data_IF_568943870646
#
_entry.id   IF_568943870646
#
_cell.length_a   1.000
_cell.length_b   1.000
_cell.length_c   1.000
_cell.angle_alpha   90.00
_cell.angle_beta   90.00
_cell.angle_gamma   90.00
#
_symmetry.space_group_name_H-M   'P 1'
#
loop_
_entity.id
_entity.type
_entity.pdbx_description
1 polymer ?
#
# COMPACT_ATOMS: atom_id res chain seq x y z
N UNK A 1 14.87 22.39 -22.83
CA UNK A 1 16.04 21.74 -23.05
C UNK A 1 16.59 20.38 -22.26
N UNK A 2 16.53 19.27 -22.12
CA UNK A 2 16.70 18.08 -20.87
C UNK A 2 18.27 18.25 -20.50
N UNK A 3 18.88 19.08 -19.66
CA UNK A 3 19.99 18.86 -18.98
C UNK A 3 20.52 17.84 -19.06
N UNK A 4 21.70 17.49 -19.55
CA UNK A 4 22.33 16.41 -19.39
C UNK A 4 23.25 15.68 -17.47
N UNK A 5 22.89 14.25 -17.43
CA UNK A 5 23.63 13.86 -15.96
C UNK A 5 24.18 14.14 -16.23
N UNK A 6 25.14 14.54 -14.65
CA UNK A 6 26.35 14.42 -14.23
C UNK A 6 27.56 12.95 -14.55
N UNK A 7 28.16 13.65 -14.90
CA UNK A 7 29.27 12.16 -15.52
C UNK A 7 29.70 11.15 -13.58
N UNK A 8 29.71 9.94 -13.31
CA UNK A 8 30.10 9.62 -12.29
C UNK A 8 31.35 10.02 -11.62
N UNK A 9 32.86 10.24 -12.31
CA UNK A 9 33.38 10.86 -11.86
C UNK A 9 33.25 12.36 -11.21
N UNK A 10 32.74 12.95 -11.54
CA UNK A 10 32.29 14.02 -11.43
C UNK A 10 31.61 14.23 -9.70
N UNK A 11 30.63 12.98 -9.51
CA UNK A 11 29.82 13.02 -8.47
C UNK A 11 31.01 12.04 -7.62
N UNK A 12 31.75 11.44 -7.50
CA UNK A 12 32.64 11.36 -6.94
C UNK A 12 33.65 11.94 -6.49
N UNK A 13 34.26 12.90 -6.94
CA UNK A 13 34.90 14.57 -6.62
C UNK A 13 33.96 15.39 -5.60
N UNK A 14 32.68 15.23 -5.90
CA UNK A 14 31.68 15.95 -5.16
C UNK A 14 32.18 15.20 -3.67
N UNK A 15 31.96 13.98 -3.17
CA UNK A 15 31.58 13.09 -1.99
C UNK A 15 33.31 13.41 -2.03
N UNK A 16 34.02 13.10 -2.14
CA UNK A 16 35.61 13.12 -1.93
C UNK A 16 35.82 14.55 -1.09
N UNK A 17 36.00 16.25 -1.83
CA UNK A 17 35.73 17.00 -0.74
C UNK A 17 34.61 17.32 0.16
N UNK A 18 33.61 16.45 -0.27
CA UNK A 18 32.36 16.80 1.11
C UNK A 18 33.20 15.79 1.84
N UNK A 19 33.69 14.93 1.92
CA UNK A 19 34.57 14.05 3.19
C UNK A 19 35.78 15.06 3.82
N UNK A 20 36.33 15.21 3.45
CA UNK A 20 37.61 16.92 3.55
C UNK A 20 37.02 17.67 4.62
N UNK A 21 35.78 17.93 4.39
CA UNK A 21 34.37 19.00 5.27
C UNK A 21 34.62 20.17 4.44
N UNK A 22 34.64 20.17 3.35
CA UNK A 22 34.40 21.50 2.34
C UNK A 22 32.84 21.41 2.03
N UNK A 23 32.48 23.05 2.12
CA UNK A 23 31.05 23.49 2.26
C UNK A 23 30.38 23.19 0.92
N UNK A 24 28.98 23.10 1.01
CA UNK A 24 28.77 23.51 -0.38
C UNK A 24 28.76 24.32 -1.16
N UNK A 25 28.73 25.65 -0.56
CA UNK A 25 29.18 26.71 -1.91
C UNK A 25 30.52 26.65 -2.59
N UNK A 26 31.96 26.21 -1.84
CA UNK A 26 33.17 26.03 -2.04
C UNK A 26 33.45 24.93 -3.07
N UNK A 27 32.97 23.67 -2.84
CA UNK A 27 32.28 22.56 -3.61
C UNK A 27 31.78 23.05 -5.36
N UNK A 28 30.49 23.90 -5.29
CA UNK A 28 29.82 23.93 -6.36
C UNK A 28 30.73 25.31 -7.02
N UNK A 29 31.64 26.28 -6.63
CA UNK A 29 32.40 27.07 -6.87
C UNK A 29 33.73 25.79 -7.55
N UNK A 30 34.07 25.11 -7.75
CA UNK A 30 35.64 24.36 -7.20
C UNK A 30 35.07 23.20 -8.95
N UNK A 31 33.88 22.86 -8.79
CA UNK A 31 33.30 22.31 -10.04
C UNK A 31 32.30 22.84 -11.24
N UNK A 32 32.37 24.07 -10.67
CA UNK A 32 31.18 24.52 -11.75
C UNK A 32 29.90 23.63 -11.69
N UNK A 33 29.55 23.47 -10.64
CA UNK A 33 27.83 22.78 -10.55
C UNK A 33 27.46 23.70 -9.85
N UNK A 34 25.93 23.73 -10.00
CA UNK A 34 24.93 24.68 -9.22
C UNK A 34 25.02 23.98 -8.03
N UNK A 35 24.97 24.58 -7.17
CA UNK A 35 24.41 24.51 -5.59
C UNK A 35 23.65 23.36 -4.95
N UNK A 36 22.73 23.51 -5.68
CA UNK A 36 21.21 22.24 -5.30
C UNK A 36 21.12 20.70 -5.96
N UNK A 37 22.48 20.84 -7.12
CA UNK A 37 22.41 19.88 -7.57
C UNK A 37 24.13 19.32 -6.63
N UNK A 38 24.84 19.96 -6.18
CA UNK A 38 25.75 19.54 -4.91
C UNK A 38 25.01 18.83 -3.76
N UNK A 39 23.85 19.43 -3.61
CA UNK A 39 22.69 19.04 -2.12
C UNK A 39 22.61 17.76 -2.78
N UNK A 40 21.99 17.34 -3.45
CA UNK A 40 21.49 16.39 -4.38
C UNK A 40 22.21 15.36 -4.36
N UNK A 41 23.32 14.96 -4.15
CA UNK A 41 24.44 14.40 -4.48
C UNK A 41 24.54 13.72 -3.36
N UNK A 42 24.87 15.15 -2.12
CA UNK A 42 25.25 14.94 -0.99
C UNK A 42 24.08 13.67 -0.16
N UNK A 43 22.58 14.43 -0.41
CA UNK A 43 21.72 14.06 0.06
C UNK A 43 21.50 12.04 -0.46
N UNK A 44 21.32 11.97 -1.37
CA UNK A 44 20.83 10.69 -2.21
C UNK A 44 22.25 9.94 -1.37
N UNK A 45 23.48 10.55 -1.37
CA UNK A 45 24.82 9.40 -0.74
C UNK A 45 24.59 9.52 0.75
N UNK A 46 24.27 10.21 1.54
CA UNK A 46 23.55 9.97 2.69
C UNK A 46 22.56 8.69 2.55
N UNK A 47 21.42 9.33 2.14
CA UNK A 47 20.39 8.01 1.72
C UNK A 47 20.87 6.68 1.61
N UNK A 48 21.40 6.01 0.63
CA UNK A 48 22.21 4.95 0.12
C UNK A 48 23.37 4.98 -0.16
N UNK A 49 24.29 5.52 0.61
CA UNK A 49 25.74 5.43 0.18
C UNK A 49 26.51 4.85 -0.89
N UNK A 50 25.63 5.11 -2.37
CA UNK A 50 26.19 5.05 -3.80
C UNK A 50 26.35 6.50 -4.22
N UNK A 51 27.12 7.10 -4.92
CA UNK A 51 27.43 7.87 -5.85
C UNK A 51 27.02 7.46 -7.61
N UNK A 52 26.42 6.44 -7.82
CA UNK A 52 25.65 5.82 -9.01
C UNK A 52 24.61 6.38 -8.68
N UNK A 53 24.06 6.89 -10.26
CA UNK A 53 22.30 7.05 -10.68
C UNK A 53 21.32 5.64 -10.28
N UNK A 54 20.75 5.74 -9.27
CA UNK A 54 20.06 4.04 -9.34
C UNK A 54 18.78 4.27 -10.79
N UNK A 55 18.84 3.14 -11.31
CA UNK A 55 17.84 2.94 -12.09
C UNK A 55 16.53 3.88 -12.53
N UNK A 56 15.72 4.76 -13.17
CA UNK A 56 14.69 5.30 -13.24
C UNK A 56 13.63 4.45 -12.47
N UNK A 57 12.82 4.66 -11.51
CA UNK A 57 11.61 3.79 -11.18
C UNK A 57 10.84 4.16 -12.02
N UNK A 58 10.69 3.10 -13.33
CA UNK A 58 9.43 3.17 -14.13
C UNK A 58 8.28 3.36 -13.74
N UNK A 59 7.00 3.40 -14.32
CA UNK A 59 5.78 3.01 -14.39
C UNK A 59 5.61 1.52 -13.56
N UNK A 60 5.10 1.25 -12.49
CA UNK A 60 4.92 -0.45 -12.50
C UNK A 60 4.33 -1.24 -13.24
N UNK A 61 4.23 -1.86 -13.69
CA UNK A 61 3.29 -2.92 -14.42
C UNK A 61 1.85 -2.95 -13.68
N UNK A 62 0.85 -3.39 -14.66
CA UNK A 62 -0.73 -2.92 -14.45
C UNK A 62 -0.62 -4.55 -13.80
N UNK A 63 0.35 -5.90 -14.88
CA UNK A 63 0.11 -7.31 -14.36
C UNK A 63 1.05 -7.58 -14.01
N UNK A 64 1.15 -8.91 -12.76
CA UNK A 64 2.45 -9.57 -12.42
C UNK A 64 2.85 -10.24 -13.37
N UNK A 65 4.36 -10.31 -13.46
CA UNK A 65 4.78 -11.64 -14.33
C UNK A 65 4.32 -12.94 -14.78
N UNK A 66 3.71 -13.61 -13.24
CA UNK A 66 2.98 -14.85 -13.25
C UNK A 66 1.24 -14.72 -14.04
N UNK A 67 0.30 -13.48 -13.41
CA UNK A 67 -0.84 -13.23 -14.14
C UNK A 67 -0.24 -13.49 -15.80
N UNK A 68 0.54 -12.38 -16.20
CA UNK A 68 1.04 -12.67 -17.88
C UNK A 68 0.95 -13.41 -18.48
N UNK A 69 2.13 -14.56 -17.67
CA UNK A 69 2.38 -15.83 -18.31
C UNK A 69 1.21 -16.85 -18.68
N UNK A 70 -0.13 -16.49 -17.49
CA UNK A 70 -1.22 -17.34 -17.63
C UNK A 70 -2.15 -16.90 -18.78
N UNK A 71 -2.20 -15.79 -18.78
CA UNK A 71 -2.96 -14.98 -19.87
C UNK A 71 -2.20 -15.65 -21.30
N UNK A 72 -1.27 -15.41 -21.64
CA UNK A 72 -0.22 -15.81 -22.33
C UNK A 72 -0.69 -17.34 -23.11
N UNK A 73 -0.76 -18.25 -21.74
CA UNK A 73 -0.59 -19.97 -21.95
C UNK A 73 -2.03 -19.67 -22.45
N UNK A 74 -3.40 -19.24 -21.56
CA UNK A 74 -4.53 -19.56 -21.74
C UNK A 74 -4.97 -18.78 -23.45
N UNK A 75 -4.33 -18.04 -23.70
CA UNK A 75 -4.55 -17.34 -25.22
C UNK A 75 -3.95 -18.13 -26.37
N UNK A 76 -2.82 -18.76 -26.09
CA UNK A 76 -1.97 -19.96 -26.49
C UNK A 76 -3.45 -21.49 -26.52
N UNK A 77 -3.40 -21.65 -25.57
CA UNK A 77 -4.58 -23.06 -25.51
C UNK A 77 -5.53 -23.05 -26.35
N UNK A 78 -6.34 -21.93 -26.44
CA UNK A 78 -7.66 -21.27 -26.78
C UNK A 78 -7.51 -20.20 -27.99
N UNK A 79 -7.14 -20.14 -28.41
CA UNK A 79 -7.11 -19.22 -29.73
C UNK A 79 -8.20 -18.15 -30.09
N UNK A 80 -9.48 -19.28 -29.77
CA UNK A 80 -11.10 -17.88 -30.23
C UNK A 80 -11.45 -17.29 -29.16
N UNK A 81 -10.68 -17.33 -28.45
CA UNK A 81 -11.41 -16.95 -26.18
C UNK A 81 -11.45 -15.27 -26.48
N UNK A 82 -12.74 -14.89 -26.45
CA UNK A 82 -13.10 -13.43 -26.39
C UNK A 82 -12.23 -12.84 -25.42
N UNK A 83 -12.08 -11.39 -25.33
CA UNK A 83 -11.00 -10.60 -23.77
C UNK A 83 -11.92 -10.51 -22.79
N UNK A 84 -13.41 -10.69 -23.00
CA UNK A 84 -13.75 -10.22 -21.66
C UNK A 84 -13.69 -11.64 -20.77
N UNK A 85 -13.87 -12.89 -21.63
CA UNK A 85 -13.69 -14.32 -21.27
C UNK A 85 -12.45 -14.54 -20.57
N UNK A 86 -11.55 -13.67 -21.21
CA UNK A 86 -9.56 -13.35 -20.37
C UNK A 86 -9.94 -12.91 -19.61
N UNK A 87 -10.34 -11.95 -19.30
CA UNK A 87 -9.95 -10.80 -18.48
C UNK A 87 -11.40 -11.37 -16.89
N UNK A 88 -12.17 -12.30 -16.86
CA UNK A 88 -12.73 -13.21 -16.04
C UNK A 88 -12.11 -14.36 -15.51
N UNK A 89 -11.15 -14.85 -15.97
CA UNK A 89 -10.60 -16.28 -16.04
C UNK A 89 -9.04 -15.13 -15.73
N UNK A 90 -8.52 -14.34 -15.32
CA UNK A 90 -7.71 -13.54 -14.46
C UNK A 90 -7.94 -12.59 -13.03
N UNK A 91 -9.06 -12.68 -13.48
CA UNK A 91 -9.73 -11.80 -11.96
C UNK A 91 -9.59 -13.14 -11.10
N UNK A 92 -10.38 -14.27 -11.34
CA UNK A 92 -9.88 -15.43 -10.68
C UNK A 92 -8.91 -15.71 -10.12
N UNK A 93 -7.96 -15.66 -10.87
CA UNK A 93 -6.31 -15.65 -10.57
C UNK A 93 -6.13 -15.03 -9.52
N UNK A 94 -6.42 -13.64 -9.93
CA UNK A 94 -5.74 -12.76 -8.90
C UNK A 94 -6.66 -13.06 -7.43
N UNK A 95 -7.72 -12.99 -7.53
CA UNK A 95 -8.41 -12.97 -6.10
C UNK A 95 -7.99 -13.97 -4.83
N UNK A 96 -7.89 -15.42 -6.02
CA UNK A 96 -6.90 -16.64 -5.60
C UNK A 96 -5.63 -16.48 -4.42
N UNK A 97 -5.14 -15.57 -4.70
CA UNK A 97 -3.85 -14.98 -4.40
C UNK A 97 -4.17 -14.41 -2.95
N UNK A 98 -5.47 -13.88 -3.37
CA UNK A 98 -6.03 -12.92 -2.07
C UNK A 98 -6.35 -13.99 -0.90
N UNK A 99 -7.27 -14.87 -1.07
CA UNK A 99 -7.83 -16.24 -0.14
C UNK A 99 -6.77 -17.14 0.42
N UNK A 100 -5.12 -16.59 -0.56
CA UNK A 100 -4.45 -17.83 0.32
C UNK A 100 -3.72 -16.73 1.32
N UNK A 101 -3.32 -15.60 1.83
CA UNK A 101 -3.05 -14.54 3.12
C UNK A 101 -4.51 -14.12 4.00
N UNK A 102 -5.64 -15.17 3.14
CA UNK A 102 -6.58 -14.35 4.03
C UNK A 102 -7.39 -15.75 4.90
N UNK A 103 -5.78 -16.15 5.67
CA UNK A 103 -6.43 -16.92 6.82
C UNK A 103 -5.38 -16.93 8.00
N UNK A 104 -5.86 -16.17 8.98
CA UNK A 104 -5.50 -16.21 10.57
C UNK A 104 -3.84 -15.30 10.33
N UNK A 105 -3.91 -13.72 10.91
CA UNK A 105 -3.70 -13.54 11.59
C UNK A 105 -3.45 -11.76 11.25
N UNK A 106 -3.76 -10.16 11.89
CA UNK A 106 -3.46 -9.20 12.05
C UNK A 106 -5.12 -8.68 11.10
N UNK A 107 -6.11 -8.72 11.02
CA UNK A 107 -7.00 -7.56 11.76
C UNK A 107 -7.07 -5.81 10.95
N UNK A 108 -6.13 -6.38 9.66
CA UNK A 108 -6.46 -4.74 8.30
C UNK A 108 -6.14 -5.46 7.32
N UNK A 109 -7.24 -5.18 6.49
CA UNK A 109 -6.97 -5.37 5.01
C UNK A 109 -6.62 -4.25 4.59
N UNK A 110 -4.95 -4.41 3.68
CA UNK A 110 -4.86 -3.27 2.68
C UNK A 110 -5.12 -4.05 1.63
N UNK A 111 -5.81 -3.63 0.85
CA UNK A 111 -6.14 -3.92 -0.68
C UNK A 111 -5.61 -2.97 -1.79
N UNK A 112 -4.36 -3.61 -2.24
CA UNK A 112 -3.99 -2.25 -3.05
C UNK A 112 -4.61 -2.44 -4.12
N UNK A 113 -6.10 -2.70 -4.45
CA UNK A 113 -6.54 -2.33 -6.21
C UNK A 113 -7.91 -1.51 -6.36
N UNK A 114 -7.04 -0.18 -7.27
CA UNK A 114 -8.13 0.50 -7.28
C UNK A 114 -9.23 -0.52 -8.33
N UNK A 115 -10.52 -0.99 -7.28
CA UNK A 115 -11.59 -1.20 -8.50
C UNK A 115 -12.31 0.10 -8.45
N UNK A 116 -11.80 0.97 -9.72
CA UNK A 116 -13.17 1.45 -9.93
C UNK A 116 -13.79 0.84 -11.22
N UNK A 117 -15.59 0.77 -11.04
CA UNK A 117 -16.73 0.31 -11.27
C UNK A 117 -17.37 -1.39 -11.71
N UNK A 118 -17.65 -1.46 -10.87
CA UNK A 118 -19.04 -2.40 -11.46
C UNK A 118 -20.35 -2.10 -10.65
N UNK A 119 -21.22 -1.31 -11.05
CA UNK A 119 -22.52 -1.20 -9.66
C UNK A 119 -23.49 -2.53 -9.61
N UNK A 120 -22.94 -3.05 -8.57
CA UNK A 120 -23.89 -4.34 -8.38
C UNK A 120 -23.43 -5.06 -6.69
N UNK A 121 -22.64 -3.92 -6.07
CA UNK A 121 -22.06 -4.80 -4.42
C UNK A 121 -22.24 -3.44 -3.63
N UNK A 122 -22.92 -2.51 -3.37
CA UNK A 122 -22.68 -1.03 -2.70
C UNK A 122 -23.86 -0.87 -1.64
N UNK A 123 -24.48 -2.25 -1.34
CA UNK A 123 -25.50 -2.14 -0.04
C UNK A 123 -24.98 -3.14 0.68
N UNK A 124 -24.38 -2.63 1.91
CA UNK A 124 -23.86 -3.81 2.70
C UNK A 124 -22.54 -3.45 3.94
N UNK A 125 -21.80 -2.44 3.65
CA UNK A 125 -20.81 -2.16 4.76
C UNK A 125 -21.20 -0.51 5.36
N UNK A 126 -22.18 -0.03 5.58
CA UNK A 126 -22.14 1.02 6.79
C UNK A 126 -23.34 0.89 7.38
N UNK A 127 -23.80 -0.47 7.96
CA UNK A 127 -24.49 -1.28 8.96
C UNK A 127 -23.54 -1.73 10.67
N UNK A 128 -22.56 -2.11 9.98
CA UNK A 128 -22.19 -2.98 11.04
C UNK A 128 -21.89 -2.02 12.36
N UNK A 129 -21.07 -1.19 12.37
CA UNK A 129 -20.92 -0.81 13.85
C UNK A 129 -21.83 0.04 14.89
N UNK A 130 -23.14 0.40 14.18
CA UNK A 130 -23.60 1.24 14.81
C UNK A 130 -24.68 -0.21 15.62
N UNK A 131 -25.17 -1.60 14.63
CA UNK A 131 -25.57 -2.09 14.78
C UNK A 131 -25.40 -3.06 15.96
N UNK A 132 -23.97 -3.48 15.85
CA UNK A 132 -23.15 -3.50 17.43
C UNK A 132 -23.36 -3.30 18.12
N UNK A 133 -23.15 -2.03 18.59
CA UNK A 133 -23.26 -1.10 19.18
C UNK A 133 -24.72 -0.85 20.15
N UNK A 134 -25.61 -1.13 19.39
CA UNK A 134 -27.03 -1.46 19.83
C UNK A 134 -27.16 -2.82 20.34
N UNK A 135 -26.68 -3.50 19.84
CA UNK A 135 -27.10 -4.90 20.63
C UNK A 135 -26.17 -5.50 21.61
N UNK A 136 -24.95 -4.65 21.90
CA UNK A 136 -24.03 -4.34 23.32
C UNK A 136 -24.93 -3.51 24.76
N UNK A 137 -25.22 -2.67 23.82
CA UNK A 137 -26.34 -1.70 24.88
C UNK A 137 -27.58 -2.32 24.93
N UNK A 138 -28.57 -2.88 23.95
CA UNK A 138 -29.57 -3.56 24.63
C UNK A 138 -29.59 -4.73 25.47
N UNK A 139 -28.39 -5.63 25.35
CA UNK A 139 -27.92 -6.72 25.90
C UNK A 139 -27.65 -6.48 27.75
N UNK A 140 -26.74 -5.12 27.54
CA UNK A 140 -26.45 -4.37 29.33
C UNK A 140 -27.24 -3.87 29.86
N UNK A 141 -28.46 -3.08 29.21
CA UNK A 141 -29.76 -2.87 30.12
C UNK A 141 -30.57 -3.48 30.14
N UNK A 142 -31.11 -4.94 29.39
CA UNK A 142 -31.59 -5.86 30.09
C UNK A 142 -31.29 -6.86 30.76
N UNK A 143 -30.09 -7.06 31.11
CA UNK A 143 -28.88 -7.39 32.42
C UNK A 143 -29.23 -6.71 33.60
N UNK A 144 -29.04 -4.86 33.14
CA UNK A 144 -29.77 -3.97 34.50
C UNK A 144 -30.66 -4.15 34.97
N UNK A 145 -31.91 -4.37 33.88
CA UNK A 145 -33.71 -4.56 34.39
C UNK A 145 -33.12 -5.76 35.08
N UNK A 146 -32.97 -7.02 34.54
CA UNK A 146 -33.25 -8.24 35.45
C UNK A 146 -32.39 -8.36 37.30
N UNK A 147 -31.77 -7.44 37.04
CA UNK A 147 -30.74 -7.01 38.54
C UNK A 147 -31.73 -6.20 39.28
N UNK A 148 -32.50 -5.13 38.40
CA UNK A 148 -33.37 -4.35 39.32
C UNK A 148 -34.77 -5.36 39.81
N UNK A 149 -35.09 -5.43 38.89
CA UNK A 149 -36.29 -6.77 38.91
C UNK A 149 -36.06 -7.98 40.05
N UNK A 150 -34.96 -8.07 40.53
CA UNK A 150 -34.32 -9.24 41.22
C UNK A 150 -34.33 -8.63 42.50
N UNK A 151 -33.90 -7.51 42.68
CA UNK A 151 -33.84 -6.97 44.06
C UNK A 151 -35.29 -6.40 44.65
N UNK A 152 -36.02 -5.86 43.62
CA UNK A 152 -36.83 -5.52 43.74
C UNK A 152 -38.01 -6.35 44.46
N UNK A 153 -38.05 -7.57 43.71
CA UNK A 153 -38.52 -8.93 44.39
C UNK A 153 -37.65 -9.51 45.89
N UNK A 154 -37.06 -9.67 45.74
CA UNK A 154 -36.21 -9.44 47.13
C UNK A 154 -36.42 -9.02 48.38
N UNK A 155 -37.14 -7.42 48.24
CA UNK A 155 -36.82 -6.50 49.16
C UNK A 155 -38.36 -6.18 49.17
N UNK A 156 -39.52 -6.91 48.34
CA UNK A 156 -40.69 -6.54 48.07
C UNK A 156 -42.04 -8.05 48.92
N UNK A 157 -40.97 -9.37 48.94
CA UNK A 157 -41.47 -10.25 49.73
C UNK A 157 -40.84 -10.13 51.28
N UNK A 158 -41.60 -9.90 52.24
CA UNK A 158 -40.83 -9.91 53.57
C UNK A 158 -42.06 -11.31 53.90
N UNK A 159 -41.26 -12.38 54.08
CA UNK A 159 -41.95 -13.43 55.17
C UNK A 159 -42.12 -13.21 56.42
#
# INVERSE_FOLDING_TARGET
MKSKEHTRQVRDKVIEKFKVGLGYKKISQALNIPRSTVQAIIQKWKEYGTTVNLPRQGRPPKLTGRTRRALIRNAAKRPMVTLDELQRSTAQDLLAVCYSLCSVVSGDCFCPVNLKETPAAAAGLRSSLKERLSCLILSHLALLYLQFYFVILFTLVPT
#
